data_IF_680260829025
#
_entry.id   IF_680260829025
#
_cell.length_a   1.000
_cell.length_b   1.000
_cell.length_c   1.000
_cell.angle_alpha   90.00
_cell.angle_beta   90.00
_cell.angle_gamma   90.00
#
_symmetry.space_group_name_H-M   'P 1'
#
loop_
_entity.id
_entity.type
_entity.pdbx_description
1 polymer ?
#
# COMPACT_ATOMS: atom_id res chain seq x y z
N UNK A 1 16.82 26.49 5.08
CA UNK A 1 15.13 26.52 5.29
C UNK A 1 14.03 25.22 4.51
N UNK A 2 14.90 25.31 2.99
CA UNK A 2 13.58 25.12 2.24
C UNK A 2 14.20 23.14 2.35
N UNK A 3 15.21 23.01 2.09
CA UNK A 3 15.72 21.65 2.46
C UNK A 3 15.14 20.75 3.71
N UNK A 4 14.97 21.22 4.45
CA UNK A 4 14.21 21.19 5.72
C UNK A 4 12.78 21.05 5.93
N UNK A 5 12.44 21.55 5.53
CA UNK A 5 10.84 21.63 4.68
C UNK A 5 10.39 20.82 3.68
N UNK A 6 11.27 20.59 2.68
CA UNK A 6 11.03 19.45 1.75
C UNK A 6 11.24 18.05 2.29
N UNK A 7 12.27 17.45 3.00
CA UNK A 7 12.76 16.28 4.16
C UNK A 7 11.21 16.12 4.78
N UNK A 8 11.05 17.03 5.41
CA UNK A 8 9.45 17.00 6.65
C UNK A 8 8.56 16.77 5.82
N UNK A 9 8.40 16.78 4.54
CA UNK A 9 7.27 17.05 3.37
C UNK A 9 7.21 15.43 3.15
N UNK A 10 8.68 15.20 2.44
CA UNK A 10 8.97 13.62 2.01
C UNK A 10 8.84 12.37 3.33
N UNK A 11 8.88 13.04 4.33
CA UNK A 11 8.82 12.38 5.46
C UNK A 11 7.12 12.12 5.99
N UNK A 12 6.52 13.03 5.79
CA UNK A 12 4.97 13.16 5.98
C UNK A 12 4.34 12.30 4.96
N UNK A 13 5.05 12.53 3.64
CA UNK A 13 4.18 12.05 2.61
C UNK A 13 4.73 10.12 2.97
N UNK A 14 5.65 9.85 2.73
CA UNK A 14 6.23 8.98 3.06
C UNK A 14 5.34 7.83 4.63
N UNK A 15 5.26 8.67 5.70
CA UNK A 15 4.01 8.16 6.38
C UNK A 15 2.56 8.01 5.94
N UNK A 16 2.07 8.77 5.58
CA UNK A 16 0.76 8.95 4.69
C UNK A 16 0.94 7.50 3.79
N UNK A 17 1.44 7.51 2.75
CA UNK A 17 1.79 6.19 2.25
C UNK A 17 2.01 5.09 2.62
N UNK A 18 2.75 5.18 3.68
CA UNK A 18 2.97 3.84 4.69
C UNK A 18 1.60 2.90 5.49
N UNK A 19 0.77 3.44 5.62
CA UNK A 19 -0.49 3.16 6.04
C UNK A 19 -1.10 2.37 5.89
N UNK A 20 -1.42 1.74 4.47
CA UNK A 20 -1.72 0.24 3.94
C UNK A 20 -0.66 -0.40 4.58
N UNK A 21 0.96 -0.50 4.21
CA UNK A 21 1.57 -1.34 4.25
C UNK A 21 1.69 -1.34 5.79
N UNK A 22 1.53 -0.76 6.75
CA UNK A 22 1.48 -0.61 8.30
C UNK A 22 0.07 -1.89 8.57
N UNK A 23 -0.72 -1.26 8.15
CA UNK A 23 -2.11 -2.24 8.17
C UNK A 23 -1.80 -3.83 8.44
N UNK A 24 -1.17 -3.75 6.63
CA UNK A 24 -1.07 -5.14 5.99
C UNK A 24 -0.02 -6.16 7.37
N UNK A 25 1.49 -5.00 7.10
CA UNK A 25 2.12 -5.70 8.03
C UNK A 25 2.04 -5.86 10.01
N UNK A 26 0.87 -5.33 9.96
CA UNK A 26 0.32 -5.59 11.67
C UNK A 26 -0.42 -6.75 11.32
N UNK A 27 -1.47 -7.39 10.60
CA UNK A 27 -2.13 -7.89 10.10
C UNK A 27 -1.31 -9.44 9.84
N UNK A 28 -0.05 -9.31 9.43
CA UNK A 28 1.10 -10.42 9.35
C UNK A 28 1.42 -11.21 10.53
N UNK A 29 1.86 -9.85 11.30
CA UNK A 29 2.23 -9.97 12.45
C UNK A 29 1.35 -10.79 13.71
N UNK A 30 0.08 -10.58 13.24
CA UNK A 30 -0.99 -11.27 14.12
C UNK A 30 -1.14 -12.25 13.94
N UNK A 31 -1.46 -12.55 12.22
CA UNK A 31 -1.47 -14.25 11.97
C UNK A 31 -0.20 -15.00 12.62
N UNK A 32 1.07 -14.65 12.75
CA UNK A 32 2.45 -15.71 12.66
C UNK A 32 2.85 -14.69 14.40
N UNK A 33 2.35 -14.73 15.60
CA UNK A 33 3.05 -14.55 16.70
C UNK A 33 4.54 -14.67 17.04
N UNK A 34 4.64 -16.10 16.13
CA UNK A 34 6.12 -16.54 16.55
C UNK A 34 7.15 -16.40 15.53
N UNK A 35 6.96 -15.51 14.04
CA UNK A 35 7.82 -14.96 13.16
C UNK A 35 9.21 -14.62 13.95
N UNK A 36 9.66 -15.32 12.83
CA UNK A 36 11.12 -15.08 12.84
C UNK A 36 12.07 -13.28 12.68
N UNK A 37 12.57 -13.13 13.30
CA UNK A 37 13.26 -11.75 12.67
C UNK A 37 13.43 -11.11 11.25
N UNK A 38 13.91 -12.59 10.73
CA UNK A 38 14.46 -12.39 9.30
C UNK A 38 13.53 -12.03 8.65
N UNK A 39 12.47 -12.87 8.84
CA UNK A 39 10.68 -12.94 8.22
C UNK A 39 10.36 -11.68 7.97
N UNK A 40 10.19 -10.79 9.17
CA UNK A 40 10.17 -9.34 9.56
C UNK A 40 10.42 -8.30 8.78
N UNK A 41 11.65 -8.61 8.76
CA UNK A 41 12.62 -7.69 7.54
C UNK A 41 12.86 -7.98 6.34
N UNK A 42 12.25 -9.09 5.75
CA UNK A 42 11.52 -9.65 4.50
C UNK A 42 10.03 -9.13 4.67
N UNK A 43 9.12 -9.20 4.75
CA UNK A 43 8.08 -8.56 4.96
C UNK A 43 8.10 -6.81 4.73
N UNK A 44 8.75 -5.92 5.31
CA UNK A 44 9.14 -4.60 5.61
C UNK A 44 9.79 -4.53 4.65
N UNK A 45 11.05 -5.20 3.75
CA UNK A 45 11.71 -5.08 2.64
C UNK A 45 11.07 -5.18 1.57
N UNK A 46 9.92 -5.84 1.42
CA UNK A 46 9.06 -5.77 0.52
C UNK A 46 8.25 -4.44 0.58
N UNK A 47 7.98 -4.42 1.41
CA UNK A 47 7.01 -3.07 1.24
C UNK A 47 7.84 -1.75 0.92
N UNK A 48 8.88 -1.53 1.57
CA UNK A 48 9.92 -0.25 1.76
C UNK A 48 9.98 -0.39 0.19
N UNK A 49 10.93 -1.91 -0.89
CA UNK A 49 11.42 -1.76 -1.98
C UNK A 49 10.08 -1.43 -2.89
N UNK A 50 9.05 -1.58 -2.60
CA UNK A 50 7.66 -1.53 -3.59
C UNK A 50 7.74 0.37 -3.66
N UNK A 51 7.65 0.19 -2.38
CA UNK A 51 7.32 1.82 -2.26
C UNK A 51 8.25 3.03 -2.59
N UNK A 52 9.25 2.41 -3.15
CA UNK A 52 10.30 2.85 -3.55
C UNK A 52 9.71 2.89 -5.47
N UNK A 53 9.46 1.22 -6.03
CA UNK A 53 10.15 1.45 -6.99
C UNK A 53 8.78 1.85 -7.86
N UNK A 54 7.69 1.74 -7.21
CA UNK A 54 6.19 2.37 -7.68
C UNK A 54 6.28 3.47 -8.22
N UNK A 55 6.66 4.42 -7.08
CA UNK A 55 6.92 6.00 -7.68
C UNK A 55 7.91 6.19 -9.00
N UNK A 56 9.03 5.39 -8.74
CA UNK A 56 9.92 5.55 -10.02
C UNK A 56 9.21 5.07 -10.98
N UNK A 57 8.40 3.79 -11.27
CA UNK A 57 7.46 3.44 -12.33
C UNK A 57 6.81 4.35 -13.17
N UNK A 58 5.76 5.21 -12.02
CA UNK A 58 5.28 6.35 -11.84
C UNK A 58 5.47 7.80 -12.88
N UNK A 59 7.06 7.60 -12.05
CA UNK A 59 7.64 9.07 -13.07
C UNK A 59 8.19 8.75 -14.07
N UNK A 60 8.89 7.41 -14.48
CA UNK A 60 9.39 7.38 -15.81
C UNK A 60 8.11 7.03 -16.76
N UNK A 61 6.97 6.88 -16.16
CA UNK A 61 5.70 6.65 -17.21
C UNK A 61 5.21 8.04 -17.89
N UNK A 62 4.68 9.02 -17.18
CA UNK A 62 4.89 10.15 -17.04
C UNK A 62 6.22 11.15 -17.92
N UNK A 63 7.05 10.57 -17.71
CA UNK A 63 8.07 11.29 -18.59
C UNK A 63 8.34 10.72 -19.48
N UNK A 64 8.34 9.23 -20.05
CA UNK A 64 8.55 8.93 -21.18
C UNK A 64 7.13 9.38 -22.19
N UNK A 65 5.69 9.13 -21.65
CA UNK A 65 4.48 9.11 -22.47
C UNK A 65 4.29 10.23 -22.56
N UNK A 66 4.44 10.88 -21.86
CA UNK A 66 4.29 12.40 -22.05
C UNK A 66 5.35 13.22 -23.41
N UNK A 67 6.48 12.33 -23.57
CA UNK A 67 7.30 12.89 -24.67
C UNK A 67 7.02 12.07 -26.09
N UNK A 68 5.51 11.64 -25.88
CA UNK A 68 5.14 10.32 -26.85
C UNK A 68 4.03 10.35 -27.37
N UNK A 69 2.98 10.62 -26.19
CA UNK A 69 1.31 10.73 -26.71
C UNK A 69 1.21 11.63 -26.13
N UNK A 70 1.49 12.63 -25.82
CA UNK A 70 1.63 14.26 -25.21
C UNK A 70 0.56 14.11 -24.16
N UNK A 71 0.17 15.80 -23.39
CA UNK A 71 -0.30 15.80 -22.17
C UNK A 71 -1.60 14.77 -21.57
N UNK A 72 -2.56 15.19 -22.91
CA UNK A 72 -3.82 14.23 -22.74
C UNK A 72 -3.44 12.59 -22.38
N UNK A 73 -2.94 11.97 -22.64
CA UNK A 73 -2.52 10.48 -21.84
C UNK A 73 -2.08 10.45 -20.71
N UNK A 74 -1.25 11.17 -20.17
CA UNK A 74 -0.77 11.95 -19.04
C UNK A 74 -1.83 12.03 -17.91
N UNK A 75 -2.95 12.84 -17.81
CA UNK A 75 -4.00 13.15 -17.60
C UNK A 75 -4.83 11.65 -17.09
N UNK A 76 -5.75 11.01 -18.20
CA UNK A 76 -5.71 9.63 -18.08
C UNK A 76 -5.58 8.48 -17.06
N UNK A 77 -4.18 8.59 -17.20
CA UNK A 77 -3.51 8.03 -16.54
C UNK A 77 -3.23 8.21 -14.86
N UNK A 78 -3.60 9.42 -15.10
CA UNK A 78 -3.30 9.89 -13.53
C UNK A 78 -4.49 9.76 -12.85
N UNK A 79 -6.03 9.90 -13.79
CA UNK A 79 -7.14 9.69 -13.39
C UNK A 79 -7.40 8.06 -12.90
N UNK A 80 -6.78 6.91 -13.83
CA UNK A 80 -7.00 5.77 -13.57
C UNK A 80 -6.15 4.97 -12.65
N UNK A 81 -4.61 5.55 -12.61
CA UNK A 81 -4.02 5.19 -11.05
C UNK A 81 -5.15 4.89 -9.70
N UNK A 82 -5.27 5.81 -9.22
CA UNK A 82 -6.15 5.82 -8.11
C UNK A 82 -7.47 5.03 -8.32
N UNK A 83 -8.13 4.24 -8.83
CA UNK A 83 -9.27 3.36 -8.97
C UNK A 83 -8.29 1.77 -9.46
N UNK A 84 -7.62 1.79 -9.89
CA UNK A 84 -6.69 1.02 -9.57
C UNK A 84 -6.55 0.18 -8.64
N UNK A 85 -5.63 1.22 -7.93
CA UNK A 85 -5.17 1.28 -6.20
C UNK A 85 -6.56 0.81 -5.55
N UNK A 86 -7.83 1.57 -5.32
CA UNK A 86 -8.47 1.68 -4.43
C UNK A 86 -9.41 0.06 -4.39
N UNK A 87 -9.05 -0.60 -6.00
CA UNK A 87 -9.82 -2.16 -6.39
C UNK A 87 -9.44 -2.75 -5.94
N UNK A 88 -8.14 -3.03 -6.34
CA UNK A 88 -6.95 -3.63 -5.40
C UNK A 88 -6.73 -3.76 -3.98
N UNK A 89 -7.00 -2.96 -3.17
CA UNK A 89 -6.86 -3.22 -1.32
C UNK A 89 -8.39 -2.98 -0.90
N UNK A 90 -8.99 -2.66 -1.57
CA UNK A 90 -10.60 -3.65 -1.39
C UNK A 90 -10.43 -4.96 -1.66
N UNK A 91 -9.81 -5.19 -2.38
CA UNK A 91 -9.78 -7.11 -3.00
C UNK A 91 -9.11 -7.58 -1.71
N UNK A 92 -7.99 -6.94 -1.50
CA UNK A 92 -7.17 -7.10 0.27
C UNK A 92 -7.96 -7.33 1.09
N UNK A 93 -8.50 -6.64 1.21
CA UNK A 93 -9.58 -6.01 2.75
C UNK A 93 -10.63 -6.92 3.02
N UNK A 94 -11.46 -7.60 1.58
CA UNK A 94 -12.09 -8.27 1.89
C UNK A 94 -11.65 -9.66 2.00
N UNK A 95 -10.54 -10.30 1.00
CA UNK A 95 -10.40 -11.32 1.58
C UNK A 95 -9.44 -11.23 2.40
N UNK A 96 -8.82 -10.80 3.89
CA UNK A 96 -8.75 -10.78 5.04
C UNK A 96 -9.75 -11.04 5.82
N UNK A 97 -10.68 -10.40 5.46
CA UNK A 97 -11.75 -10.71 6.47
C UNK A 97 -12.41 -11.79 6.07
N UNK A 98 -12.58 -12.60 4.88
CA UNK A 98 -13.00 -13.89 4.51
C UNK A 98 -11.97 -14.70 4.82
N UNK A 99 -11.28 -14.23 5.06
CA UNK A 99 -9.80 -15.60 5.78
C UNK A 99 -9.74 -15.78 7.14
N UNK A 100 -10.15 -14.36 8.15
CA UNK A 100 -10.11 -14.52 9.28
C UNK A 100 -11.66 -15.11 9.51
N UNK A 101 -12.94 -15.01 9.03
CA UNK A 101 -13.86 -15.65 9.57
C UNK A 101 -13.86 -17.32 9.29
N UNK A 102 -13.32 -17.80 8.28
CA UNK A 102 -12.72 -19.16 8.14
C UNK A 102 -12.41 -19.98 9.25
N UNK A 103 -11.03 -18.80 9.18
CA UNK A 103 -10.20 -19.66 10.48
C UNK A 103 -10.79 -19.46 12.10
N UNK A 104 -12.06 -18.85 11.87
CA UNK A 104 -12.47 -19.00 13.52
C UNK A 104 -13.53 -19.71 13.09
N UNK A 105 -14.02 -20.41 12.22
CA UNK A 105 -14.92 -21.63 11.83
C UNK A 105 -14.58 -22.78 11.77
N UNK A 106 -13.43 -22.87 11.66
CA UNK A 106 -12.68 -24.29 11.55
C UNK A 106 -11.83 -24.54 13.24
N UNK A 107 -11.76 -23.37 14.04
CA UNK A 107 -11.17 -23.95 15.35
C UNK A 107 -12.01 -24.63 16.23
N UNK A 108 -12.97 -25.09 15.79
CA UNK A 108 -13.10 -27.16 16.31
C UNK A 108 -13.03 -27.54 15.62
N UNK A 109 -11.69 -28.00 14.89
CA UNK A 109 -11.24 -28.72 14.43
C UNK A 109 -10.02 -29.09 15.16
N UNK A 110 -9.28 -29.60 15.76
CA UNK A 110 -8.51 -30.17 16.52
C UNK A 110 -7.22 -30.64 15.42
N UNK A 111 -6.87 -30.14 14.50
CA UNK A 111 -5.72 -30.57 13.40
C UNK A 111 -4.84 -29.49 13.38
N UNK A 112 -3.32 -29.51 14.09
CA UNK A 112 -2.90 -29.14 13.58
C UNK A 112 -2.39 -28.74 12.36
N UNK A 113 -2.72 -28.22 11.43
CA UNK A 113 -2.29 -27.57 10.32
C UNK A 113 -2.58 -26.58 9.55
N UNK A 114 -2.59 -25.02 9.42
CA UNK A 114 -2.93 -23.80 8.45
C UNK A 114 -2.97 -22.97 9.12
N UNK A 115 -1.97 -22.51 10.40
CA UNK A 115 -1.30 -21.32 9.76
C UNK A 115 -0.81 -21.03 8.33
N UNK A 116 -1.51 -20.30 7.50
CA UNK A 116 -1.42 -20.17 6.10
C UNK A 116 0.12 -19.71 5.93
N UNK A 117 1.06 -19.71 6.45
CA UNK A 117 2.47 -19.83 5.77
C UNK A 117 2.43 -18.47 4.79
N UNK A 118 2.09 -17.12 5.19
CA UNK A 118 2.48 -16.36 4.07
C UNK A 118 3.83 -16.49 2.93
N UNK A 119 2.97 -16.64 2.09
CA UNK A 119 3.73 -17.11 0.86
C UNK A 119 4.82 -16.17 0.37
N UNK A 120 5.59 -16.23 -0.27
CA UNK A 120 6.40 -15.28 -1.02
C UNK A 120 5.98 -14.45 -2.06
N UNK A 121 5.20 -15.64 -3.22
CA UNK A 121 3.85 -14.92 -3.69
C UNK A 121 2.78 -14.06 -3.01
N UNK A 122 2.45 -14.53 -2.00
CA UNK A 122 1.48 -13.88 -1.00
C UNK A 122 1.76 -12.20 -0.70
N UNK A 123 3.06 -12.26 -0.83
CA UNK A 123 3.73 -11.26 0.01
C UNK A 123 3.97 -10.15 -0.74
N UNK A 124 4.39 -10.65 -2.49
CA UNK A 124 4.72 -9.93 -3.46
C UNK A 124 3.36 -9.02 -3.94
N UNK A 125 2.14 -9.88 -3.97
CA UNK A 125 0.81 -9.19 -4.17
C UNK A 125 0.99 -8.35 -3.04
N UNK A 126 0.48 -8.28 -1.79
CA UNK A 126 0.12 -7.43 -1.47
C UNK A 126 1.30 -6.15 -1.15
N UNK A 127 2.29 -6.51 -1.63
CA UNK A 127 3.39 -5.34 -1.75
C UNK A 127 3.09 -4.46 -3.03
N UNK A 128 2.71 -5.13 -4.11
CA UNK A 128 2.14 -4.07 -5.07
C UNK A 128 0.45 -3.74 -4.88
N UNK A 129 -0.26 -4.39 -4.01
CA UNK A 129 -1.89 -3.43 -3.86
C UNK A 129 -1.27 -2.42 -2.85
N UNK A 130 -0.71 -2.40 -1.92
CA UNK A 130 -0.54 -1.29 -1.00
C UNK A 130 0.63 -0.48 -1.55
N UNK A 131 1.65 -0.37 -2.43
CA UNK A 131 2.26 0.39 -3.36
C UNK A 131 1.41 1.24 -4.34
N UNK A 132 0.57 1.27 -5.22
CA UNK A 132 -0.12 1.47 -6.44
C UNK A 132 -0.33 3.05 -6.00
N UNK A 133 -1.26 3.20 -4.79
CA UNK A 133 -1.20 4.86 -4.41
C UNK A 133 0.25 5.51 -4.68
N UNK A 134 1.73 5.09 -4.19
CA UNK A 134 2.92 5.46 -4.29
C UNK A 134 3.04 5.89 -5.71
N UNK A 135 2.67 4.93 -6.91
CA UNK A 135 2.62 5.15 -8.03
C UNK A 135 2.03 6.49 -8.63
N UNK A 136 0.85 6.79 -7.81
CA UNK A 136 0.31 8.21 -8.22
C UNK A 136 1.22 9.91 -7.80
N UNK A 137 2.46 9.08 -6.90
CA UNK A 137 3.10 10.30 -6.32
C UNK A 137 3.91 10.19 -7.22
N UNK A 138 4.65 9.17 -7.67
CA UNK A 138 5.70 9.19 -9.36
C UNK A 138 4.82 9.95 -10.11
N UNK A 139 3.52 9.84 -11.09
CA UNK A 139 3.37 10.14 -11.78
C UNK A 139 2.80 12.15 -11.55
N UNK A 140 2.75 12.73 -10.17
CA UNK A 140 2.61 14.07 -9.63
C UNK A 140 4.45 14.77 -9.44
N UNK A 141 4.91 13.65 -9.38
CA UNK A 141 6.72 14.11 -9.40
C UNK A 141 7.02 14.38 -10.58
N UNK A 142 6.55 14.21 -11.86
CA UNK A 142 6.82 13.86 -13.33
C UNK A 142 7.79 14.91 -13.74
N UNK A 143 7.50 15.91 -13.42
CA UNK A 143 7.79 17.27 -13.92
C UNK A 143 8.96 17.83 -12.79
N UNK A 144 9.38 17.26 -11.92
CA UNK A 144 10.31 17.78 -10.79
C UNK A 144 11.38 17.56 -11.19
N UNK A 145 12.60 17.81 -10.69
CA UNK A 145 13.87 17.77 -10.70
C UNK A 145 14.30 16.23 -10.61
N UNK A 146 15.17 15.40 -11.48
CA UNK A 146 15.41 13.56 -11.09
C UNK A 146 15.88 13.48 -9.79
N UNK A 147 16.24 14.35 -9.62
CA UNK A 147 17.68 14.29 -7.99
C UNK A 147 16.58 14.14 -6.53
N UNK A 148 15.60 15.13 -6.95
CA UNK A 148 14.48 15.97 -5.74
C UNK A 148 13.61 14.61 -5.47
N UNK A 149 12.90 13.95 -7.17
CA UNK A 149 11.76 12.65 -7.53
C UNK A 149 12.52 11.77 -6.13
N UNK A 150 13.90 11.32 -6.81
CA UNK A 150 14.28 9.70 -6.38
C UNK A 150 14.67 9.93 -5.06
N UNK A 151 15.61 11.23 -4.45
CA UNK A 151 15.42 11.21 -2.75
C UNK A 151 14.35 10.91 -2.00
N UNK A 152 13.18 11.71 -2.85
CA UNK A 152 11.88 11.66 -2.10
C UNK A 152 11.17 10.24 -1.93
N UNK A 153 11.40 9.38 -3.28
CA UNK A 153 11.03 8.14 -2.95
C UNK A 153 11.96 7.22 -2.19
N UNK A 154 13.23 7.53 -2.19
CA UNK A 154 13.99 6.65 -1.36
C UNK A 154 13.50 6.80 -0.16
N UNK A 155 13.47 8.22 0.43
CA UNK A 155 12.70 8.74 1.99
C UNK A 155 11.51 8.14 2.43
N UNK A 156 10.33 8.01 1.35
CA UNK A 156 9.06 7.17 1.64
C UNK A 156 9.09 5.62 1.97
N UNK A 157 9.95 5.34 0.70
CA UNK A 157 10.57 3.43 1.46
C UNK A 157 11.30 3.58 2.54
N UNK A 158 12.41 4.65 3.32
CA UNK A 158 13.03 4.44 4.08
C UNK A 158 11.44 4.57 5.26
N UNK A 159 10.95 4.93 5.10
CA UNK A 159 9.75 5.18 6.38
C UNK A 159 9.06 4.35 6.35
N UNK A 160 8.31 3.77 4.88
CA UNK A 160 7.67 2.80 4.81
C UNK A 160 8.21 1.33 5.77
N UNK A 161 9.34 1.50 5.44
CA UNK A 161 10.30 0.17 5.61
C UNK A 161 9.87 0.01 7.44
N UNK A 162 10.24 1.48 8.28
CA UNK A 162 10.42 1.36 9.43
C UNK A 162 9.44 1.23 10.00
N UNK A 163 7.85 2.14 9.54
CA UNK A 163 7.02 1.74 10.02
C UNK A 163 6.23 0.40 10.28
N UNK A 164 6.75 -0.47 8.80
CA UNK A 164 6.14 -2.05 8.51
C UNK A 164 7.05 -3.10 9.47
N UNK A 165 8.21 -2.58 9.88
CA UNK A 165 8.98 -2.82 11.00
C UNK A 165 8.17 -3.05 11.99
N UNK A 166 7.67 -2.02 12.32
CA UNK A 166 7.03 -1.51 14.05
C UNK A 166 5.88 -2.61 13.91
N UNK A 167 4.94 -2.21 12.76
CA UNK A 167 3.88 -2.68 12.43
C UNK A 167 3.62 -4.22 12.63
N UNK A 168 4.30 -4.91 12.10
CA UNK A 168 4.64 -6.28 12.30
C UNK A 168 4.88 -7.16 13.99
N UNK A 169 5.64 -5.87 14.51
CA UNK A 169 6.28 -5.99 16.29
C UNK A 169 4.77 -5.85 16.49
N UNK A 170 4.27 -4.88 16.92
CA UNK A 170 2.62 -4.32 17.52
C UNK A 170 1.82 -5.87 16.95
N UNK A 171 2.06 -6.36 15.80
CA UNK A 171 1.14 -7.05 15.52
C UNK A 171 1.29 -8.61 16.08
N UNK A 172 2.44 -8.94 16.20
CA UNK A 172 2.83 -10.38 16.91
C UNK A 172 2.92 -10.00 18.59
N UNK A 173 2.60 -8.83 19.01
CA UNK A 173 2.40 -8.73 20.48
C UNK A 173 0.89 -8.84 20.98
N UNK A 174 0.35 -8.00 20.03
CA UNK A 174 -1.19 -8.60 20.16
C UNK A 174 -1.83 -9.71 19.52
N UNK A 175 -1.11 -10.04 18.50
CA UNK A 175 -1.60 -11.74 18.04
C UNK A 175 -1.40 -12.92 19.08
N UNK A 176 -0.81 -12.77 20.06
CA UNK A 176 -0.55 -13.99 21.06
C UNK A 176 -2.05 -13.59 22.13
N UNK A 177 -2.84 -12.78 21.96
CA UNK A 177 -4.15 -12.23 22.82
C UNK A 177 -5.64 -12.24 21.56
N UNK A 178 -5.21 -12.29 20.57
CA UNK A 178 -6.44 -12.16 19.90
C UNK A 178 -6.50 -12.44 17.85
N UNK A 179 -5.75 -13.80 17.59
CA UNK A 179 -5.07 -14.54 17.07
C UNK A 179 -6.25 -14.68 15.82
N UNK A 180 -7.17 -14.67 15.69
CA UNK A 180 -8.73 -14.81 14.62
C UNK A 180 -9.09 -13.49 14.18
N UNK A 181 -9.63 -12.51 15.75
CA UNK A 181 -10.38 -11.81 15.77
C UNK A 181 -9.56 -10.21 14.90
N UNK A 182 -8.06 -10.46 15.29
CA UNK A 182 -7.37 -9.06 15.12
C UNK A 182 -7.21 -9.38 12.95
N UNK A 183 -7.21 -10.34 12.52
CA UNK A 183 -7.16 -10.40 11.09
C UNK A 183 -8.22 -9.83 10.32
N UNK A 184 -9.56 -10.17 11.16
CA UNK A 184 -10.61 -9.28 11.08
C UNK A 184 -10.87 -7.85 10.58
N UNK A 185 -9.83 -7.48 12.22
CA UNK A 185 -10.18 -6.43 12.51
C UNK A 185 -9.01 -5.54 11.48
N UNK A 186 -8.07 -6.13 11.18
CA UNK A 186 -7.12 -5.61 9.74
C UNK A 186 -7.65 -5.39 8.50
N UNK A 187 -8.33 -6.61 8.14
CA UNK A 187 -9.30 -6.14 7.00
C UNK A 187 -10.44 -5.15 7.32
N UNK A 188 -11.42 -4.76 8.50
CA UNK A 188 -12.21 -3.98 8.34
C UNK A 188 -11.59 -2.45 7.99
N UNK A 189 -10.62 -2.45 8.24
CA UNK A 189 -9.81 -0.81 9.03
C UNK A 189 -9.32 -0.68 7.70
N UNK A 190 -8.68 -2.03 6.51
CA UNK A 190 -8.06 -2.08 5.16
C UNK A 190 -9.44 -1.26 4.58
N UNK A 191 -10.39 -1.90 4.50
CA UNK A 191 -11.63 -1.33 3.73
C UNK A 191 -12.18 -0.14 4.39
N UNK A 192 -11.98 0.15 5.54
CA UNK A 192 -12.66 1.61 6.27
C UNK A 192 -11.75 3.13 5.50
N UNK A 193 -10.81 2.69 5.45
CA UNK A 193 -9.20 3.42 4.92
C UNK A 193 -9.77 3.55 3.39
N UNK A 194 -10.28 2.24 2.79
CA UNK A 194 -10.61 2.82 1.42
C UNK A 194 -12.12 3.09 1.34
N UNK A 195 -13.00 3.16 2.02
CA UNK A 195 -14.23 4.35 1.74
C UNK A 195 -13.84 5.52 1.88
N UNK A 196 -12.58 5.44 3.13
CA UNK A 196 -12.72 7.07 3.42
C UNK A 196 -11.75 8.06 2.23
N UNK A 197 -11.08 7.69 1.69
CA UNK A 197 -10.71 7.46 0.26
C UNK A 197 -11.17 7.84 -0.82
N UNK A 198 -11.92 6.75 -1.07
CA UNK A 198 -13.43 6.96 -2.41
C UNK A 198 -14.11 8.33 -2.07
N UNK A 199 -14.74 8.46 -1.08
CA UNK A 199 -15.70 9.50 -0.64
C UNK A 199 -14.72 10.97 -0.79
N UNK A 200 -13.27 11.09 -0.13
CA UNK A 200 -12.59 11.91 -0.12
C UNK A 200 -11.92 12.13 -1.72
N UNK A 201 -12.17 11.49 -2.58
CA UNK A 201 -11.70 11.54 -4.10
C UNK A 201 -12.92 11.55 -4.60
N UNK A 202 -14.02 11.50 -4.62
CA UNK A 202 -15.56 11.40 -5.55
C UNK A 202 -15.53 12.68 -6.24
N UNK A 203 -15.14 14.10 -6.45
CA UNK A 203 -15.88 15.18 -7.28
C UNK A 203 -13.93 14.40 -8.05
N UNK A 204 -13.13 14.20 -7.64
CA UNK A 204 -11.95 14.18 -8.74
C UNK A 204 -12.31 12.80 -9.74
N UNK A 205 -13.14 11.72 -9.28
CA UNK A 205 -13.93 10.83 -9.97
C UNK A 205 -14.98 11.10 -11.04
N UNK A 206 -15.69 12.16 -10.22
CA UNK A 206 -16.59 12.49 -11.13
C UNK A 206 -16.25 13.36 -12.85
N UNK A 207 -15.21 13.98 -12.15
CA UNK A 207 -14.17 15.15 -12.79
C UNK A 207 -13.40 14.26 -13.95
N UNK A 208 -12.92 13.10 -13.79
CA UNK A 208 -12.35 12.19 -14.59
C UNK A 208 -13.08 11.75 -15.56
N UNK A 209 -14.26 10.93 -15.29
CA UNK A 209 -15.34 10.19 -15.75
C UNK A 209 -15.56 11.28 -16.69
N UNK A 210 -15.89 12.84 -16.34
CA UNK A 210 -16.60 13.69 -17.76
C UNK A 210 -15.46 14.20 -18.46
N UNK A 211 -14.31 13.99 -17.80
CA UNK A 211 -12.83 14.20 -18.94
C UNK A 211 -12.99 12.97 -20.05
N UNK A 212 -13.16 11.88 -19.25
CA UNK A 212 -13.34 10.76 -20.39
C UNK A 212 -14.43 10.83 -21.47
N UNK A 213 -15.14 11.41 -21.11
CA UNK A 213 -16.95 11.06 -21.90
C UNK A 213 -16.66 12.61 -22.73
N UNK A 214 -16.02 13.42 -22.88
CA UNK A 214 -15.74 14.87 -23.74
C UNK A 214 -14.46 14.28 -24.66
N UNK A 215 -14.18 12.99 -24.74
CA UNK A 215 -12.55 12.63 -25.40
C UNK A 215 -12.88 11.92 -26.81
N UNK A 216 -14.55 11.19 -26.28
CA UNK A 216 -14.68 10.20 -27.26
C UNK A 216 -16.27 10.89 -27.98
#
# INVERSE_FOLDING_TARGET
METLIWILTAIGLGAGLAMDACAVSMSNGLAEPKMKLGKIFTIAGFFGVFQIIMPIFGYLAVTVLSATLGENFTRIFGYLVPWIALTLLLILGIKMIVEGIKEGKDSNKENEESVKKLTIGGLFVQAIATSIDALSVGVIYGNVIPLEAYTTFLIIGIVTFGISVAAVFIGKKFGTIFSNKATIAGGIILCAIDLEIFFSHWNDVVAGISALINLF
#
